data_IF_891742176417
#
_entry.id   IF_891742176417
#
_cell.length_a   1.000
_cell.length_b   1.000
_cell.length_c   1.000
_cell.angle_alpha   90.00
_cell.angle_beta   90.00
_cell.angle_gamma   90.00
#
_symmetry.space_group_name_H-M   'P 1'
#
loop_
_entity.id
_entity.type
_entity.pdbx_description
1 polymer ?
#
# COMPACT_ATOMS: atom_id res chain seq x y z
N UNK A 1 8.73 27.33 24.64
CA UNK A 1 9.75 26.69 26.55
C UNK A 1 10.41 25.75 25.56
N UNK A 2 11.72 25.16 26.34
CA UNK A 2 11.96 23.73 25.84
C UNK A 2 11.09 22.71 25.94
N UNK A 3 10.93 21.39 24.93
CA UNK A 3 9.59 20.74 24.90
C UNK A 3 9.86 19.76 26.32
N UNK A 4 11.18 19.77 27.62
CA UNK A 4 10.97 18.50 28.50
C UNK A 4 10.25 19.52 29.36
N UNK A 5 10.73 20.96 29.61
CA UNK A 5 9.89 21.60 30.32
C UNK A 5 8.13 21.76 30.30
N UNK A 6 7.54 21.22 28.90
CA UNK A 6 6.42 21.80 28.65
C UNK A 6 5.95 20.19 29.08
N UNK A 7 6.79 18.93 28.57
CA UNK A 7 6.52 17.86 29.34
C UNK A 7 5.82 18.01 30.69
N UNK A 8 6.92 17.92 31.73
CA UNK A 8 7.09 17.97 32.84
C UNK A 8 6.11 18.98 33.16
N UNK A 9 5.32 19.36 32.90
CA UNK A 9 4.26 20.66 33.30
C UNK A 9 3.35 20.20 32.86
N UNK A 10 2.94 19.71 31.76
CA UNK A 10 1.55 18.84 31.58
C UNK A 10 1.91 17.49 32.01
N UNK A 11 2.61 16.46 32.57
CA UNK A 11 2.86 15.26 33.15
C UNK A 11 1.90 15.61 34.31
N UNK A 12 2.61 17.04 35.21
CA UNK A 12 1.95 17.09 36.51
C UNK A 12 0.31 17.35 36.53
N UNK A 13 0.30 18.22 35.64
CA UNK A 13 -1.48 18.27 35.64
C UNK A 13 -2.31 17.19 35.25
N UNK A 14 -1.69 16.42 34.35
CA UNK A 14 -2.38 15.50 33.67
C UNK A 14 -2.25 14.09 34.63
N UNK A 15 -1.27 13.75 35.19
CA UNK A 15 -1.13 12.73 36.09
C UNK A 15 -2.32 12.77 37.48
N UNK A 16 -2.65 14.16 37.50
CA UNK A 16 -3.58 14.39 38.42
C UNK A 16 -4.97 14.08 38.13
N UNK A 17 -5.36 14.07 36.87
CA UNK A 17 -6.67 13.84 36.29
C UNK A 17 -6.34 12.11 36.42
N UNK A 18 -5.68 11.64 35.46
CA UNK A 18 -5.63 10.52 35.03
C UNK A 18 -5.80 9.60 36.51
N UNK A 19 -5.75 9.55 37.44
CA UNK A 19 -5.72 9.31 39.09
C UNK A 19 -7.43 9.29 39.27
N UNK A 20 -7.87 9.89 39.00
CA UNK A 20 -9.75 10.34 38.85
C UNK A 20 -10.39 9.33 38.05
N UNK A 21 -9.80 8.92 37.19
CA UNK A 21 -10.61 8.32 35.77
C UNK A 21 -10.61 7.21 35.45
N UNK A 22 -11.41 6.05 35.09
CA UNK A 22 -11.38 5.02 34.54
C UNK A 22 -11.06 4.84 33.09
N UNK A 23 -11.36 5.87 32.43
CA UNK A 23 -10.51 5.59 31.16
C UNK A 23 -9.83 6.94 30.92
N UNK A 24 -8.97 7.06 30.10
CA UNK A 24 -7.87 8.09 29.68
C UNK A 24 -9.00 9.27 28.99
N UNK A 25 -10.00 9.00 28.33
CA UNK A 25 -10.84 9.77 27.43
C UNK A 25 -11.59 10.86 28.37
N UNK A 26 -11.96 10.33 29.58
CA UNK A 26 -12.70 11.10 30.67
C UNK A 26 -11.79 12.03 31.18
N UNK A 27 -10.59 11.82 30.86
CA UNK A 27 -9.73 13.03 30.61
C UNK A 27 -10.10 14.63 30.18
N UNK A 28 -10.43 15.74 30.58
CA UNK A 28 -11.02 16.69 30.50
C UNK A 28 -9.73 17.49 29.90
N UNK A 29 -9.08 17.17 28.34
CA UNK A 29 -7.84 18.46 28.20
C UNK A 29 -8.23 18.40 27.06
N UNK A 30 -7.88 20.04 26.35
CA UNK A 30 -7.78 20.45 25.01
C UNK A 30 -7.10 19.74 24.23
N UNK A 31 -7.46 19.46 22.85
CA UNK A 31 -6.83 18.76 22.05
C UNK A 31 -5.71 19.34 21.24
N UNK A 32 -5.92 20.83 21.77
CA UNK A 32 -4.45 21.69 21.07
C UNK A 32 -3.17 20.81 21.90
N UNK A 33 -3.58 20.98 23.65
CA UNK A 33 -2.35 20.62 24.24
C UNK A 33 -2.25 18.88 23.93
N UNK A 34 -3.07 18.02 23.78
CA UNK A 34 -2.75 16.85 23.11
C UNK A 34 -1.24 16.79 22.25
N UNK A 35 -1.84 17.70 21.12
CA UNK A 35 -1.16 17.44 19.81
C UNK A 35 -0.23 17.85 20.21
N UNK A 36 0.69 19.11 20.95
CA UNK A 36 1.51 20.19 21.39
C UNK A 36 2.58 18.89 22.39
N UNK A 37 2.20 18.24 23.50
CA UNK A 37 2.52 16.94 24.25
C UNK A 37 2.68 15.58 23.21
N UNK A 38 1.92 15.22 21.77
CA UNK A 38 2.28 14.49 20.90
C UNK A 38 4.13 15.30 20.48
N UNK A 39 3.97 16.56 19.98
CA UNK A 39 4.92 16.88 19.00
C UNK A 39 6.26 17.07 20.16
N UNK A 40 6.38 17.10 21.26
CA UNK A 40 6.76 17.38 22.32
C UNK A 40 7.42 15.77 22.75
N UNK A 41 6.90 15.13 22.49
CA UNK A 41 6.99 13.54 23.05
C UNK A 41 7.83 12.61 21.65
N UNK A 42 7.86 13.01 20.59
CA UNK A 42 8.63 12.82 19.29
C UNK A 42 10.09 13.26 19.97
N UNK A 43 9.87 14.83 20.12
CA UNK A 43 11.39 15.35 20.43
C UNK A 43 12.58 14.95 21.54
N UNK A 44 11.88 14.11 22.47
CA UNK A 44 12.80 12.86 23.56
C UNK A 44 13.15 11.84 22.52
N UNK A 45 14.30 11.21 22.80
CA UNK A 45 14.95 9.83 22.40
C UNK A 45 13.71 8.84 23.59
N UNK A 46 13.85 7.80 23.14
CA UNK A 46 13.84 6.72 24.10
C UNK A 46 12.45 6.24 24.64
N UNK A 47 11.40 5.66 24.04
CA UNK A 47 10.22 5.02 24.03
C UNK A 47 10.03 4.50 25.59
N UNK A 48 11.13 4.17 25.98
CA UNK A 48 10.96 3.27 27.49
C UNK A 48 11.07 4.30 28.50
N UNK A 49 12.26 5.19 28.33
CA UNK A 49 12.86 6.95 28.73
C UNK A 49 10.85 7.29 28.99
N UNK A 50 10.65 7.65 28.13
CA UNK A 50 9.75 8.77 28.02
C UNK A 50 7.89 8.40 28.56
N UNK A 51 8.11 6.35 28.50
CA UNK A 51 6.90 6.00 29.32
C UNK A 51 7.30 5.83 31.24
N UNK A 52 8.41 6.07 31.30
CA UNK A 52 8.81 5.88 32.45
C UNK A 52 8.64 7.50 33.37
N UNK A 53 9.17 8.54 32.30
CA UNK A 53 9.06 10.32 32.76
C UNK A 53 8.22 10.78 32.64
N UNK A 54 7.11 10.33 31.75
CA UNK A 54 5.77 11.44 31.50
C UNK A 54 5.10 10.16 31.08
N UNK A 55 4.40 9.13 31.69
CA UNK A 55 3.49 8.25 30.93
C UNK A 55 2.13 8.93 31.16
N UNK A 56 1.94 10.35 31.77
CA UNK A 56 0.21 10.68 31.01
C UNK A 56 0.00 11.46 30.31
N UNK A 57 1.35 12.33 29.77
CA UNK A 57 1.55 12.34 28.41
C UNK A 57 1.59 11.51 27.36
N UNK A 58 1.71 10.38 27.13
CA UNK A 58 1.73 9.58 26.47
C UNK A 58 0.77 8.87 26.83
N UNK A 59 -0.16 8.58 27.65
CA UNK A 59 -1.81 7.91 27.66
C UNK A 59 -2.82 8.93 26.78
N UNK A 60 -2.37 9.80 27.39
CA UNK A 60 -3.65 11.42 26.85
C UNK A 60 -3.57 11.77 25.37
N UNK A 61 -2.00 12.03 24.83
CA UNK A 61 -1.63 12.09 23.78
C UNK A 61 -2.01 10.80 22.65
N UNK A 62 -2.06 9.50 22.60
CA UNK A 62 -2.23 8.47 21.98
C UNK A 62 -3.36 8.31 22.23
N UNK A 63 -4.41 8.23 23.17
CA UNK A 63 -5.68 8.26 23.00
C UNK A 63 -6.61 9.14 22.34
N UNK A 64 -6.25 10.40 22.45
CA UNK A 64 -6.61 11.50 22.00
C UNK A 64 -6.93 11.52 20.36
N UNK A 65 -5.77 10.81 19.72
CA UNK A 65 -5.24 10.87 18.57
C UNK A 65 -5.95 9.71 18.16
N UNK A 66 -6.19 8.59 18.68
CA UNK A 66 -7.16 7.49 18.65
C UNK A 66 -8.76 7.87 18.50
N UNK A 67 -9.19 9.06 19.73
CA UNK A 67 -10.68 9.44 19.44
C UNK A 67 -10.88 10.07 18.05
N UNK A 68 -9.75 10.84 17.52
CA UNK A 68 -9.98 11.60 16.47
C UNK A 68 -10.21 10.78 14.98
N UNK A 69 -10.34 9.16 14.38
CA UNK A 69 -10.67 8.84 13.66
C UNK A 69 -9.75 7.36 13.51
N UNK A 70 -10.10 6.50 12.22
CA UNK A 70 -9.20 5.06 12.14
C UNK A 70 -7.97 5.10 11.54
N UNK A 71 -7.50 6.20 11.29
CA UNK A 71 -6.06 6.54 10.97
C UNK A 71 -4.85 6.94 12.11
N UNK A 72 -5.00 6.56 13.09
CA UNK A 72 -4.37 6.96 14.29
C UNK A 72 -2.97 7.10 14.38
N UNK A 73 -2.36 5.81 14.09
CA UNK A 73 -0.90 5.46 14.19
C UNK A 73 -0.37 6.07 12.93
N UNK A 74 -1.14 6.49 11.18
CA UNK A 74 -0.41 7.49 10.55
C UNK A 74 -0.40 9.01 11.19
N UNK A 75 -1.57 9.23 11.98
CA UNK A 75 -1.87 10.59 12.80
C UNK A 75 -0.89 10.64 14.16
N UNK A 76 -0.35 9.68 14.85
CA UNK A 76 0.42 9.72 15.73
C UNK A 76 1.72 10.22 14.94
N UNK A 77 2.36 9.49 14.10
CA UNK A 77 3.30 9.65 13.04
C UNK A 77 3.35 11.15 12.91
N UNK A 78 2.51 11.70 12.23
CA UNK A 78 2.68 13.06 11.88
C UNK A 78 2.82 13.91 13.14
N UNK A 79 2.53 14.06 14.43
CA UNK A 79 2.24 14.94 15.61
C UNK A 79 3.62 14.69 16.39
N UNK A 80 3.86 13.37 16.00
CA UNK A 80 5.61 13.11 16.32
C UNK A 80 6.92 13.57 15.66
N UNK A 81 6.34 13.92 14.30
CA UNK A 81 7.73 14.30 13.23
C UNK A 81 8.28 13.25 12.88
N UNK A 82 7.18 11.67 13.03
CA UNK A 82 7.56 10.20 12.88
C UNK A 82 8.79 9.67 13.17
N UNK A 83 9.31 10.37 14.38
CA UNK A 83 10.01 9.54 15.58
C UNK A 83 9.35 8.26 16.39
N UNK A 84 10.59 7.62 16.47
CA UNK A 84 9.69 6.10 17.26
C UNK A 84 9.16 4.80 15.98
N UNK A 85 8.63 3.92 17.17
CA UNK A 85 8.13 3.05 16.46
C UNK A 85 6.55 2.69 16.71
N UNK A 86 5.90 2.33 16.07
CA UNK A 86 3.98 2.10 16.64
C UNK A 86 4.36 1.03 18.04
N UNK A 87 4.94 -0.29 17.87
CA UNK A 87 5.28 -1.41 18.75
C UNK A 87 5.66 -0.87 20.06
N UNK A 88 7.00 0.47 19.78
CA UNK A 88 7.51 1.18 20.92
C UNK A 88 6.73 1.96 22.01
N UNK A 89 5.80 3.14 21.15
CA UNK A 89 4.91 3.54 21.51
C UNK A 89 3.79 2.68 22.02
N UNK A 90 2.83 1.96 21.23
CA UNK A 90 2.37 0.77 21.95
C UNK A 90 2.52 0.16 23.21
N UNK A 91 4.27 -0.16 23.59
CA UNK A 91 4.48 -0.68 24.66
C UNK A 91 4.96 0.71 25.73
N UNK A 92 4.89 1.95 25.84
CA UNK A 92 5.01 2.98 26.31
C UNK A 92 3.75 3.07 27.15
N UNK A 93 2.74 2.93 26.15
CA UNK A 93 1.15 3.17 26.53
C UNK A 93 0.96 2.44 27.24
N UNK A 94 1.55 0.74 27.21
CA UNK A 94 0.93 0.41 28.28
C UNK A 94 1.49 0.07 29.50
N UNK A 95 2.67 0.45 29.42
CA UNK A 95 3.53 0.71 30.39
C UNK A 95 2.87 2.48 31.27
N UNK A 96 2.60 3.32 30.40
CA UNK A 96 1.65 4.55 31.39
C UNK A 96 0.08 3.92 31.94
N UNK A 97 -0.62 3.09 31.23
CA UNK A 97 -1.96 2.77 31.70
C UNK A 97 -1.01 1.92 33.33
N UNK A 98 -0.64 1.18 33.40
CA UNK A 98 0.25 0.00 34.31
C UNK A 98 0.78 1.10 35.33
N UNK A 99 0.90 2.64 35.38
CA UNK A 99 1.25 3.29 36.52
C UNK A 99 0.57 3.99 36.90
N UNK A 100 -0.59 4.34 36.11
CA UNK A 100 -2.27 4.37 37.21
C UNK A 100 -2.72 3.81 37.01
N UNK A 101 -2.95 2.53 37.37
CA UNK A 101 -3.55 1.08 37.60
C UNK A 101 -5.20 1.56 36.14
N UNK A 102 -4.78 1.30 35.09
CA UNK A 102 -6.06 1.81 34.24
C UNK A 102 -5.80 0.22 33.68
N UNK A 103 -7.34 -0.53 33.01
CA UNK A 103 -7.57 -1.13 32.55
C UNK A 103 -6.69 -1.19 31.08
N UNK A 104 -6.49 -2.97 31.06
CA UNK A 104 -5.85 -2.49 30.27
C UNK A 104 -5.72 -3.97 29.15
N UNK A 105 -6.10 -4.06 27.43
CA UNK A 105 -6.60 -5.16 26.90
C UNK A 105 -5.20 -6.19 25.82
N UNK A 106 -5.60 -6.90 25.71
CA UNK A 106 -4.17 -8.21 25.16
C UNK A 106 -3.45 -7.86 24.44
N UNK A 107 -3.67 -6.61 23.35
CA UNK A 107 -2.69 -5.76 22.86
C UNK A 107 -2.76 -4.15 23.06
N UNK A 108 -1.92 -3.65 22.93
CA UNK A 108 -1.36 -2.14 22.91
C UNK A 108 -2.49 -1.32 22.26
N UNK A 109 -3.04 -2.04 20.90
CA UNK A 109 -4.32 -1.26 19.87
C UNK A 109 -5.72 -1.34 20.49
N UNK A 110 -6.21 -2.55 21.08
CA UNK A 110 -7.31 -2.77 21.73
C UNK A 110 -7.42 -1.75 23.06
N UNK A 111 -6.38 -1.38 23.83
CA UNK A 111 -5.76 -1.29 24.83
C UNK A 111 -6.44 0.74 24.58
N UNK A 112 -5.37 1.09 23.49
CA UNK A 112 -5.65 2.22 23.07
C UNK A 112 -6.94 2.12 22.82
N UNK A 113 -7.40 1.62 21.69
CA UNK A 113 -8.99 1.97 21.58
C UNK A 113 -10.06 2.05 22.55
N UNK A 114 -9.59 1.15 23.44
CA UNK A 114 -10.89 1.02 24.62
C UNK A 114 -10.71 1.95 25.45
N UNK A 115 -9.67 2.56 25.55
CA UNK A 115 -9.10 4.00 26.09
C UNK A 115 -9.76 5.25 25.29
N UNK A 116 -9.92 4.76 24.17
CA UNK A 116 -10.77 6.00 23.29
C UNK A 116 -12.23 6.30 23.30
N UNK A 117 -13.08 5.34 23.46
CA UNK A 117 -14.16 4.80 23.60
C UNK A 117 -14.67 4.35 22.03
N UNK A 118 -13.42 3.94 21.68
CA UNK A 118 -14.03 3.09 19.80
C UNK A 118 -13.94 1.67 19.55
N UNK A 119 -14.64 1.28 19.02
CA UNK A 119 -14.36 -0.42 18.52
C UNK A 119 -12.88 -0.46 18.00
N UNK A 120 -12.51 -1.39 18.33
CA UNK A 120 -10.95 -2.21 17.59
C UNK A 120 -10.90 -2.23 15.94
N UNK A 121 -10.33 -1.39 15.46
CA UNK A 121 -9.86 -1.67 13.99
C UNK A 121 -9.83 -3.52 13.25
N UNK A 122 -11.18 -3.27 12.32
CA UNK A 122 -10.04 -4.56 12.04
C UNK A 122 -9.47 -4.88 11.60
N UNK A 123 -8.56 -6.69 11.62
CA UNK A 123 -7.08 -6.32 11.49
C UNK A 123 -6.89 -6.07 9.82
N UNK A 124 -5.73 -5.96 8.92
CA UNK A 124 -5.96 -5.93 7.64
C UNK A 124 -6.33 -6.43 7.17
N UNK A 125 -7.08 -6.23 6.05
CA UNK A 125 -8.04 -7.05 4.94
C UNK A 125 -6.95 -7.35 4.02
N UNK A 126 -6.45 -8.84 3.88
CA UNK A 126 -5.74 -9.41 2.98
C UNK A 126 -6.32 -8.52 1.57
N UNK A 127 -5.20 -8.22 1.01
CA UNK A 127 -5.24 -7.47 -0.16
C UNK A 127 -4.76 -8.41 -1.67
N UNK A 128 -5.57 -8.64 -2.55
CA UNK A 128 -4.57 -9.77 -3.52
C UNK A 128 -4.51 -8.76 -4.38
N UNK A 129 -2.62 -8.77 -4.30
CA UNK A 129 -2.39 -7.60 -5.77
C UNK A 129 -2.24 -8.72 -6.46
N UNK A 130 -3.20 -7.97 -7.90
CA UNK A 130 -2.80 -8.51 -8.98
C UNK A 130 -1.99 -8.64 -9.90
N UNK A 131 -0.77 -7.58 -9.36
CA UNK A 131 0.51 -8.07 -9.69
C UNK A 131 1.62 -8.84 -9.64
N UNK A 132 1.03 -9.20 -8.39
CA UNK A 132 2.22 -10.63 -8.09
C UNK A 132 2.38 -10.14 -6.31
N UNK A 133 2.17 -9.88 -5.48
CA UNK A 133 2.88 -9.08 -4.09
C UNK A 133 3.04 -10.50 -3.49
N UNK A 134 1.88 -11.68 -3.34
CA UNK A 134 1.37 -12.83 -3.23
C UNK A 134 0.81 -12.02 -1.56
N UNK A 135 -0.63 -13.08 -1.20
CA UNK A 135 -1.12 -13.09 0.04
C UNK A 135 -0.45 -14.74 0.38
N UNK A 136 -0.18 -14.48 2.05
CA UNK A 136 0.41 -16.10 2.36
C UNK A 136 -0.93 -16.77 2.69
N UNK A 137 -0.78 -18.22 1.59
CA UNK A 137 -2.34 -18.66 1.64
C UNK A 137 -3.10 -19.51 2.61
N UNK A 138 -3.78 -19.22 3.16
CA UNK A 138 -4.44 -20.15 4.59
C UNK A 138 -4.25 -21.51 4.47
N UNK A 139 -3.38 -22.15 5.99
CA UNK A 139 -3.70 -23.48 5.92
C UNK A 139 -5.34 -23.82 5.91
N UNK A 140 -5.79 -24.61 5.74
CA UNK A 140 -7.10 -24.55 6.14
C UNK A 140 -8.29 -24.37 5.18
N UNK A 141 -7.92 -23.21 3.65
CA UNK A 141 -9.46 -22.60 3.46
C UNK A 141 -9.36 -23.04 1.71
N UNK A 142 -10.43 -23.42 1.54
CA UNK A 142 -10.45 -24.11 -0.12
C UNK A 142 -10.95 -22.90 -1.29
N UNK A 143 -11.57 -21.79 -0.31
CA UNK A 143 -11.98 -20.80 -1.07
C UNK A 143 -12.30 -19.39 -0.01
N UNK A 144 -11.14 -18.71 -1.52
CA UNK A 144 -10.93 -17.22 -1.06
C UNK A 144 -12.22 -16.07 -2.14
N UNK A 145 -12.21 -15.23 -1.66
CA UNK A 145 -13.33 -14.24 -2.40
C UNK A 145 -12.73 -12.72 -2.40
N UNK A 146 -12.63 -12.49 -3.57
CA UNK A 146 -11.79 -10.98 -3.46
C UNK A 146 -12.39 -9.48 -4.57
N UNK A 147 -12.69 -8.14 -4.07
CA UNK A 147 -13.20 -7.45 -4.77
C UNK A 147 -12.03 -7.43 -5.96
N UNK A 148 -12.83 -6.81 -6.88
CA UNK A 148 -12.33 -6.13 -8.37
C UNK A 148 -11.08 -5.38 -7.42
N UNK A 149 -10.74 -4.44 -6.91
CA UNK A 149 -9.97 -3.92 -6.37
C UNK A 149 -8.49 -4.62 -5.59
N UNK A 150 -9.27 -6.28 -5.38
CA UNK A 150 -8.15 -6.92 -4.96
C UNK A 150 -8.59 -7.24 -3.41
N UNK A 151 -9.69 -6.45 -2.85
CA UNK A 151 -9.58 -6.76 -1.42
C UNK A 151 -10.53 -7.88 -1.01
N UNK A 152 -10.11 -8.71 0.25
CA UNK A 152 -10.82 -9.70 0.32
C UNK A 152 -11.92 -9.57 0.99
N UNK A 153 -13.04 -10.00 0.27
CA UNK A 153 -14.48 -10.47 0.91
C UNK A 153 -14.70 -11.21 1.45
N UNK A 154 -14.68 -11.42 3.24
CA UNK A 154 -14.77 -12.12 4.04
C UNK A 154 -16.60 -12.40 4.33
N UNK A 155 -17.33 -11.83 4.65
CA UNK A 155 -19.10 -11.57 4.36
C UNK A 155 -19.51 -12.00 3.02
N UNK A 156 -21.03 -11.54 3.23
CA UNK A 156 -21.88 -11.36 1.78
C UNK A 156 -21.17 -11.55 0.88
N UNK A 157 -21.27 -12.35 -0.19
CA UNK A 157 -20.72 -11.65 -1.55
C UNK A 157 -21.34 -10.84 -2.50
N UNK A 158 -20.91 -10.02 -3.15
CA UNK A 158 -21.79 -9.58 -3.81
C UNK A 158 -22.05 -9.65 -5.43
N UNK A 159 -23.37 -9.68 -6.04
CA UNK A 159 -23.76 -10.43 -7.22
C UNK A 159 -22.83 -10.13 -8.31
N UNK A 160 -22.02 -9.16 -8.09
CA UNK A 160 -21.25 -8.46 -9.47
C UNK A 160 -20.28 -9.63 -9.42
N UNK A 161 -18.69 -9.69 -10.50
CA UNK A 161 -17.44 -9.90 -10.30
C UNK A 161 -16.98 -9.85 -9.29
N UNK A 162 -16.52 -10.97 -9.13
CA UNK A 162 -15.27 -11.39 -7.75
C UNK A 162 -13.93 -11.65 -8.48
N UNK A 163 -13.04 -11.34 -7.74
CA UNK A 163 -11.87 -12.35 -8.15
C UNK A 163 -11.87 -13.64 -7.31
N UNK A 164 -12.21 -15.02 -7.75
CA UNK A 164 -12.09 -16.03 -6.80
C UNK A 164 -10.78 -16.64 -6.87
N UNK A 165 -10.44 -16.86 -5.57
CA UNK A 165 -9.02 -18.10 -5.43
C UNK A 165 -9.56 -19.73 -4.89
N UNK A 166 -9.20 -20.24 -5.40
CA UNK A 166 -9.92 -21.74 -5.14
C UNK A 166 -8.81 -23.38 -5.45
N UNK A 167 -8.75 -24.02 -5.03
CA UNK A 167 -8.11 -25.10 -4.74
C UNK A 167 -8.02 -26.00 -6.22
N UNK A 168 -6.62 -26.16 -6.71
CA UNK A 168 -6.84 -26.58 -8.69
C UNK A 168 -7.68 -27.65 -8.06
N UNK A 169 -7.66 -28.91 -7.52
CA UNK A 169 -8.34 -29.56 -7.44
C UNK A 169 -10.10 -29.36 -7.18
N UNK A 170 -9.98 -28.12 -6.39
CA UNK A 170 -11.71 -28.24 -6.22
C UNK A 170 -12.46 -27.67 -7.07
N UNK A 171 -13.68 -27.55 -7.43
CA UNK A 171 -14.86 -27.27 -8.27
C UNK A 171 -15.29 -26.37 -7.89
N UNK A 172 -15.81 -25.07 -8.38
CA UNK A 172 -16.83 -24.15 -8.18
C UNK A 172 -17.94 -24.14 -8.43
N UNK A 173 -19.08 -24.05 -7.71
CA UNK A 173 -20.21 -24.35 -7.38
C UNK A 173 -21.21 -23.60 -6.74
N UNK A 174 -22.68 -23.31 -7.50
CA UNK A 174 -23.02 -22.10 -7.39
C UNK A 174 -24.97 -22.58 -7.83
N UNK A 175 -25.45 -21.68 -7.06
CA UNK A 175 -27.16 -22.30 -7.54
C UNK A 175 -27.71 -21.66 -9.10
N UNK A 176 -27.15 -20.58 -8.77
CA UNK A 176 -27.09 -19.67 -10.32
C UNK A 176 -25.79 -20.21 -11.45
N UNK A 177 -25.83 -19.45 -12.87
CA UNK A 177 -24.94 -20.06 -13.62
C UNK A 177 -23.34 -19.39 -13.35
N UNK A 178 -22.24 -19.87 -13.25
CA UNK A 178 -21.01 -19.21 -13.26
C UNK A 178 -20.69 -18.92 -14.68
N UNK A 179 -20.05 -17.83 -14.42
CA UNK A 179 -19.23 -17.13 -15.72
C UNK A 179 -18.19 -16.77 -15.56
N UNK A 180 -17.19 -17.26 -15.71
CA UNK A 180 -15.70 -16.81 -15.57
C UNK A 180 -15.48 -15.69 -16.63
N UNK A 181 -15.28 -14.74 -16.43
CA UNK A 181 -15.00 -13.42 -16.85
C UNK A 181 -13.32 -13.91 -17.74
N UNK A 182 -12.51 -13.70 -16.76
CA UNK A 182 -11.05 -14.32 -16.87
C UNK A 182 -10.34 -14.92 -15.59
N UNK A 183 -9.42 -15.63 -16.43
CA UNK A 183 -8.55 -16.25 -15.45
C UNK A 183 -6.75 -15.38 -15.40
N UNK A 184 -6.86 -15.49 -13.73
CA UNK A 184 -5.92 -14.80 -12.86
C UNK A 184 -4.48 -15.32 -13.14
N UNK A 185 -3.20 -15.03 -13.20
CA UNK A 185 -1.90 -15.67 -12.71
C UNK A 185 -1.49 -15.45 -11.17
N UNK A 186 -1.86 -16.25 -10.34
CA UNK A 186 -0.81 -16.51 -8.72
C UNK A 186 0.57 -16.56 -8.75
N UNK A 187 0.84 -15.89 -7.43
CA UNK A 187 2.24 -15.85 -7.35
C UNK A 187 2.91 -17.06 -7.03
N UNK A 188 4.04 -17.24 -6.75
CA UNK A 188 4.56 -18.45 -6.55
C UNK A 188 4.43 -18.96 -5.18
N UNK A 189 3.90 -20.20 -4.76
CA UNK A 189 3.67 -20.76 -3.56
C UNK A 189 2.42 -20.87 -3.71
N UNK A 190 2.08 -20.60 -4.78
CA UNK A 190 0.05 -21.07 -4.92
C UNK A 190 -0.23 -21.88 -5.72
N UNK A 191 1.24 -23.21 -6.08
CA UNK A 191 0.69 -23.70 -7.51
C UNK A 191 -0.75 -24.50 -7.35
N UNK A 192 -0.64 -24.90 -6.44
CA UNK A 192 -2.20 -25.73 -6.27
C UNK A 192 -3.58 -25.22 -5.76
N UNK A 193 -3.24 -23.62 -6.12
CA UNK A 193 -4.49 -23.01 -6.36
C UNK A 193 -4.48 -22.50 -8.28
N UNK A 194 -5.99 -21.83 -8.16
CA UNK A 194 -6.83 -21.12 -9.46
C UNK A 194 -7.49 -20.18 -8.45
N UNK A 195 -6.91 -18.66 -10.08
CA UNK A 195 -7.56 -17.72 -10.06
C UNK A 195 -8.48 -17.15 -11.05
N UNK A 196 -9.52 -16.92 -10.91
CA UNK A 196 -10.42 -16.73 -11.56
C UNK A 196 -11.56 -15.53 -11.34
N UNK A 197 -11.31 -14.71 -12.58
CA UNK A 197 -12.78 -13.78 -12.08
C UNK A 197 -13.89 -13.83 -12.64
N UNK A 198 -14.82 -14.48 -11.47
CA UNK A 198 -16.21 -15.08 -11.82
C UNK A 198 -17.63 -13.86 -11.50
N UNK A 199 -18.44 -13.53 -12.37
CA UNK A 199 -19.44 -13.23 -12.18
C UNK A 199 -20.78 -13.81 -11.32
N UNK A 200 -20.95 -13.26 -10.41
CA UNK A 200 -22.09 -14.47 -9.37
C UNK A 200 -23.44 -13.52 -9.39
N UNK A 201 -23.81 -13.29 -10.67
CA UNK A 201 -25.13 -12.49 -11.46
C UNK A 201 -26.31 -13.48 -11.53
N UNK A 202 -27.16 -13.66 -10.36
CA UNK A 202 -27.59 -14.61 -10.71
C UNK A 202 -28.14 -16.12 -9.96
N UNK A 203 -26.85 -16.07 -9.17
CA UNK A 203 -26.56 -16.80 -7.69
C UNK A 203 -26.79 -16.35 -6.44
N UNK A 204 -26.78 -16.94 -5.72
CA UNK A 204 -27.66 -16.36 -4.26
C UNK A 204 -26.36 -17.12 -3.33
N UNK A 205 -25.30 -18.09 -4.12
CA UNK A 205 -24.21 -18.58 -3.19
C UNK A 205 -22.79 -19.34 -3.91
N UNK A 206 -22.03 -19.22 -3.13
CA UNK A 206 -20.94 -19.41 -4.15
C UNK A 206 -20.18 -20.99 -3.18
N UNK A 207 -19.62 -21.70 -3.55
CA UNK A 207 -18.79 -22.77 -3.03
C UNK A 207 -17.56 -23.12 -3.36
N UNK A 208 -16.09 -23.65 -3.40
CA UNK A 208 -15.83 -24.60 -3.67
C UNK A 208 -15.21 -25.79 -2.84
N UNK A 209 -15.72 -26.76 -3.62
CA UNK A 209 -15.28 -28.08 -2.77
C UNK A 209 -14.20 -28.75 -3.49
N UNK A 210 -13.09 -29.27 -2.41
CA UNK A 210 -12.22 -30.00 -2.91
C UNK A 210 -12.46 -31.35 -2.56
N UNK A 211 -11.88 -32.38 -3.24
CA UNK A 211 -12.16 -33.73 -3.08
C UNK A 211 -12.29 -34.25 -1.84
N UNK A 212 -13.60 -34.73 -1.58
CA UNK A 212 -14.33 -35.31 -0.56
C UNK A 212 -14.55 -34.68 0.53
N UNK A 213 -14.46 -33.14 0.58
CA UNK A 213 -15.79 -32.55 1.42
C UNK A 213 -16.83 -31.45 0.88
N UNK A 214 -17.87 -31.05 0.74
CA UNK A 214 -18.75 -29.96 0.58
C UNK A 214 -17.94 -28.61 1.08
N UNK A 215 -17.84 -27.96 0.19
CA UNK A 215 -17.04 -26.65 0.42
C UNK A 215 -18.01 -25.23 1.67
N UNK A 216 -17.77 -24.71 2.21
CA UNK A 216 -19.00 -23.80 2.96
C UNK A 216 -19.06 -22.64 2.11
N UNK A 217 -20.26 -22.86 1.69
CA UNK A 217 -21.48 -21.96 1.25
C UNK A 217 -20.95 -20.45 1.19
N UNK A 218 -20.96 -19.68 0.67
CA UNK A 218 -20.92 -17.78 0.75
C UNK A 218 -22.17 -17.09 0.34
N UNK A 219 -23.23 -16.71 0.83
CA UNK A 219 -24.11 -15.88 0.85
C UNK A 219 -23.75 -15.10 -0.43
N UNK A 220 -24.37 -15.27 -1.47
CA UNK A 220 -24.54 -13.59 -2.75
C UNK A 220 -25.82 -12.65 -1.95
N UNK A 221 -25.18 -11.23 -1.55
CA UNK A 221 -26.01 -10.25 -1.26
C UNK A 221 -25.69 -9.70 -2.12
N UNK A 222 -27.26 -8.37 -2.23
CA UNK A 222 -27.45 -7.35 -3.04
C UNK A 222 -27.37 -7.30 -4.29
N UNK A 223 -27.81 -6.24 -5.15
CA UNK A 223 -28.11 -6.09 -6.29
C UNK A 223 -26.63 -5.46 -7.06
N UNK A 224 -26.40 -6.10 -8.25
CA UNK A 224 -25.40 -5.85 -8.96
C UNK A 224 -25.33 -4.22 -9.21
N UNK A 225 -23.84 -3.57 -9.26
CA UNK A 225 -24.19 -2.06 -9.61
C UNK A 225 -23.68 -1.51 -10.69
N UNK A 226 -23.63 -0.32 -12.00
CA UNK A 226 -22.54 0.01 -13.04
C UNK A 226 -21.39 -0.02 -12.21
N UNK A 227 -20.62 0.05 -13.03
CA UNK A 227 -19.25 0.02 -12.80
C UNK A 227 -18.03 0.43 -13.99
N UNK A 228 -17.11 1.32 -13.83
CA UNK A 228 -16.54 1.03 -15.77
C UNK A 228 -15.58 0.21 -15.31
N UNK A 229 -15.28 -0.81 -16.18
CA UNK A 229 -14.37 -2.21 -16.52
C UNK A 229 -13.13 -1.09 -17.41
N UNK A 230 -12.32 -0.98 -16.76
CA UNK A 230 -11.04 -0.57 -16.95
C UNK A 230 -9.96 -1.04 -17.83
N UNK A 231 -9.75 -0.53 -19.09
CA UNK A 231 -9.01 -0.81 -20.13
C UNK A 231 -7.58 -1.44 -19.67
N UNK A 232 -6.47 -0.92 -20.53
CA UNK A 232 -4.91 -1.49 -20.02
C UNK A 232 -4.94 0.37 -19.81
N UNK A 233 -4.12 0.61 -18.26
CA UNK A 233 -3.16 1.82 -18.00
C UNK A 233 -2.07 1.94 -18.69
N UNK A 234 -1.81 3.38 -19.03
CA UNK A 234 -0.19 3.16 -19.76
C UNK A 234 0.71 3.09 -18.28
N UNK A 235 1.45 2.49 -18.59
CA UNK A 235 2.18 1.46 -17.26
C UNK A 235 3.58 3.09 -17.38
N UNK A 236 3.80 3.38 -16.59
CA UNK A 236 4.60 4.29 -15.99
C UNK A 236 4.44 5.65 -16.47
N UNK A 237 2.94 5.92 -16.47
CA UNK A 237 2.63 7.74 -16.79
C UNK A 237 1.43 7.36 -15.97
N UNK A 238 1.32 8.48 -14.71
CA UNK A 238 0.22 8.95 -14.09
C UNK A 238 -0.44 10.24 -14.41
N UNK A 239 -1.57 10.47 -13.77
CA UNK A 239 -2.07 12.22 -13.44
C UNK A 239 -1.18 12.26 -12.61
N UNK A 240 -1.64 13.83 -11.94
CA UNK A 240 -1.12 15.09 -11.04
C UNK A 240 -1.16 14.16 -9.57
N UNK A 241 -2.13 13.71 -9.43
CA UNK A 241 -2.76 13.17 -8.21
C UNK A 241 -2.31 11.90 -7.96
N UNK A 242 -1.64 11.22 -9.17
CA UNK A 242 -0.80 9.48 -8.85
C UNK A 242 -1.76 8.71 -9.21
N UNK A 243 -2.90 8.97 -9.96
CA UNK A 243 -4.12 7.80 -10.85
C UNK A 243 -3.27 7.56 -12.05
N UNK A 244 -3.84 6.60 -12.61
CA UNK A 244 -3.82 5.48 -13.72
C UNK A 244 -4.56 6.18 -14.62
N UNK A 245 -3.17 6.57 -15.68
CA UNK A 245 -3.66 6.95 -17.02
C UNK A 245 -4.43 6.12 -18.35
N UNK A 246 -5.66 6.10 -18.70
CA UNK A 246 -5.73 5.43 -19.50
C UNK A 246 -5.92 5.46 -21.27
N UNK A 247 -5.23 4.21 -22.11
CA UNK A 247 -4.72 4.76 -23.30
C UNK A 247 -5.90 4.77 -24.67
N UNK A 248 -7.20 4.29 -23.28
CA UNK A 248 -8.64 3.81 -24.28
C UNK A 248 -9.92 4.15 -23.41
N UNK A 249 -10.07 4.76 -23.99
CA UNK A 249 -12.02 4.63 -22.84
C UNK A 249 -12.42 3.47 -22.36
N UNK A 250 -12.51 3.66 -20.98
CA UNK A 250 -13.01 2.04 -20.24
C UNK A 250 -14.34 1.75 -20.78
N UNK A 251 -14.90 0.12 -20.42
CA UNK A 251 -15.95 0.19 -21.33
C UNK A 251 -17.29 0.82 -19.87
N UNK A 252 -18.27 0.85 -19.94
CA UNK A 252 -19.37 0.98 -18.74
C UNK A 252 -20.25 -0.21 -18.90
N UNK A 253 -20.08 -1.19 -17.74
CA UNK A 253 -20.85 -2.46 -17.67
C UNK A 253 -22.21 -1.97 -16.54
N UNK A 254 -23.60 -2.40 -16.85
CA UNK A 254 -24.62 -2.08 -16.38
C UNK A 254 -25.63 -3.50 -16.19
N UNK A 255 -25.80 -3.64 -14.82
CA UNK A 255 -26.93 -4.55 -14.90
C UNK A 255 -28.25 -4.34 -15.97
N UNK A 256 -29.17 -5.19 -15.65
CA UNK A 256 -30.18 -5.05 -16.14
C UNK A 256 -30.97 -4.22 -15.43
N UNK A 257 -32.00 -3.18 -16.25
CA UNK A 257 -32.33 -2.49 -16.29
C UNK A 257 -32.73 -1.15 -16.73
N UNK A 258 -33.02 0.02 -15.88
CA UNK A 258 -33.21 1.18 -16.99
C UNK A 258 -32.30 2.02 -16.05
N UNK A 259 -31.26 2.71 -16.64
CA UNK A 259 -30.13 3.21 -16.33
C UNK A 259 -29.77 4.59 -17.06
N UNK A 260 -29.96 5.94 -16.52
CA UNK A 260 -28.99 7.36 -17.08
C UNK A 260 -27.76 7.06 -16.98
N UNK A 261 -27.37 7.28 -17.91
CA UNK A 261 -25.44 7.46 -17.96
C UNK A 261 -25.48 9.03 -18.32
N UNK A 262 -24.84 9.90 -17.79
CA UNK A 262 -24.01 11.39 -17.83
C UNK A 262 -22.38 11.31 -17.67
N UNK A 263 -21.88 11.83 -18.60
CA UNK A 263 -20.44 12.30 -18.74
C UNK A 263 -20.55 13.48 -18.36
N UNK A 264 -19.40 13.72 -17.40
CA UNK A 264 -18.89 15.34 -17.03
C UNK A 264 -17.49 15.33 -17.19
N UNK A 265 -16.72 16.26 -18.32
CA UNK A 265 -15.34 16.49 -18.61
C UNK A 265 -15.04 17.00 -17.43
N UNK A 266 -13.74 17.29 -16.72
CA UNK A 266 -13.91 18.19 -15.88
C UNK A 266 -13.33 19.41 -16.45
N UNK A 267 -14.06 20.21 -15.33
CA UNK A 267 -14.32 22.24 -15.72
C UNK A 267 -15.34 22.06 -16.98
N UNK A 268 -15.58 21.23 -17.92
CA UNK A 268 -17.00 21.30 -18.50
C UNK A 268 -18.44 20.92 -18.21
N UNK A 269 -19.70 21.24 -18.74
CA UNK A 269 -20.67 20.52 -18.62
C UNK A 269 -20.94 19.00 -18.50
N UNK A 270 -21.96 18.18 -17.78
CA UNK A 270 -21.94 17.14 -17.69
C UNK A 270 -23.29 16.87 -18.58
N UNK A 271 -23.11 15.92 -19.83
CA UNK A 271 -23.80 15.75 -21.08
C UNK A 271 -24.68 14.06 -20.80
N UNK A 272 -26.05 14.15 -21.38
CA UNK A 272 -26.53 12.37 -21.17
C UNK A 272 -25.55 11.68 -22.33
N UNK A 273 -25.44 10.71 -22.34
CA UNK A 273 -24.40 9.88 -22.79
C UNK A 273 -25.57 8.58 -23.39
N UNK A 274 -24.90 7.66 -24.08
CA UNK A 274 -25.67 6.46 -24.50
C UNK A 274 -25.03 5.22 -23.39
N UNK A 275 -25.85 5.24 -22.60
CA UNK A 275 -25.39 3.31 -21.72
C UNK A 275 -24.30 2.41 -22.06
N UNK A 276 -24.94 2.27 -23.48
CA UNK A 276 -24.23 1.29 -24.51
C UNK A 276 -22.85 1.70 -25.02
N UNK A 277 -22.58 3.20 -24.70
CA UNK A 277 -21.13 3.89 -24.88
C UNK A 277 -21.14 5.16 -24.42
N UNK A 278 -20.54 5.16 -23.12
CA UNK A 278 -20.83 6.29 -23.16
C UNK A 278 -19.93 7.66 -23.41
N UNK A 279 -19.14 7.12 -24.02
CA UNK A 279 -17.86 8.38 -24.78
C UNK A 279 -17.81 8.55 -26.43
N UNK A 280 -19.05 7.79 -26.66
CA UNK A 280 -19.59 7.95 -28.75
C UNK A 280 -19.73 9.34 -29.06
N UNK A 281 -20.25 10.39 -28.14
CA UNK A 281 -20.70 11.69 -28.25
C UNK A 281 -19.63 12.95 -28.50
N UNK A 282 -18.62 11.97 -27.69
CA UNK A 282 -17.24 13.46 -27.08
C UNK A 282 -16.34 13.18 -28.53
N UNK A 283 -15.72 14.64 -28.56
CA UNK A 283 -14.79 14.68 -29.42
C UNK A 283 -13.34 13.79 -29.17
N UNK A 284 -12.82 13.40 -30.76
CA UNK A 284 -11.91 12.56 -30.61
C UNK A 284 -10.83 12.89 -30.67
N UNK A 285 -8.97 12.86 -29.89
CA UNK A 285 -9.09 12.13 -28.98
C UNK A 285 -9.61 12.78 -27.81
N UNK A 286 -10.13 11.54 -26.90
CA UNK A 286 -10.69 11.91 -25.62
C UNK A 286 -9.03 12.27 -24.78
N UNK A 287 -9.19 13.58 -24.25
CA UNK A 287 -7.78 14.10 -23.36
C UNK A 287 -8.37 14.82 -21.80
N UNK A 288 -8.10 14.02 -21.08
CA UNK A 288 -8.57 14.66 -19.59
C UNK A 288 -8.88 13.65 -18.92
N UNK A 289 -9.36 14.25 -17.40
CA UNK A 289 -10.32 12.84 -16.28
C UNK A 289 -11.74 13.49 -16.80
N UNK A 290 -12.28 12.52 -16.45
CA UNK A 290 -13.86 12.16 -16.42
C UNK A 290 -14.31 11.68 -15.61
N UNK A 291 -15.81 12.26 -15.80
CA UNK A 291 -16.68 11.61 -14.65
C UNK A 291 -18.05 11.04 -15.06
N UNK A 292 -18.19 10.21 -15.03
CA UNK A 292 -19.18 9.28 -15.40
C UNK A 292 -20.27 8.97 -14.38
N UNK A 293 -21.48 9.91 -13.99
CA UNK A 293 -22.28 9.00 -13.49
C UNK A 293 -23.52 8.50 -13.85
N UNK A 294 -24.16 7.14 -13.23
CA UNK A 294 -25.20 6.45 -13.69
C UNK A 294 -25.79 6.36 -12.47
N UNK A 295 -27.49 6.70 -12.92
CA UNK A 295 -28.38 6.56 -12.01
C UNK A 295 -29.39 6.20 -12.68
N UNK A 296 -30.65 5.19 -11.67
CA UNK A 296 -31.42 4.17 -12.31
C UNK A 296 -31.82 3.10 -11.26
N UNK A 297 -32.98 2.35 -11.59
CA UNK A 297 -33.44 1.21 -10.76
C UNK A 297 -33.58 1.86 -9.34
N UNK A 298 -33.89 2.67 -8.80
CA UNK A 298 -34.25 3.13 -7.24
C UNK A 298 -33.29 3.53 -6.51
N UNK A 299 -31.44 3.27 -7.14
CA UNK A 299 -30.73 3.50 -5.77
C UNK A 299 -30.23 4.87 -6.27
N UNK A 300 -29.12 5.51 -5.24
CA UNK A 300 -27.90 6.71 -5.22
C UNK A 300 -27.58 6.57 -6.32
N UNK A 301 -27.43 7.75 -6.94
CA UNK A 301 -26.22 7.80 -8.29
C UNK A 301 -24.75 7.18 -7.84
N UNK A 302 -24.59 6.77 -8.96
CA UNK A 302 -22.75 6.31 -8.61
C UNK A 302 -22.01 6.70 -9.68
N UNK A 303 -21.03 7.49 -9.28
CA UNK A 303 -19.95 8.50 -9.77
C UNK A 303 -18.82 7.80 -10.00
N UNK A 304 -18.12 7.63 -11.45
CA UNK A 304 -16.83 6.79 -11.44
C UNK A 304 -15.78 7.71 -12.07
N UNK A 305 -14.62 7.97 -11.69
CA UNK A 305 -13.92 9.35 -11.96
C UNK A 305 -12.27 8.63 -12.71
N UNK A 306 -12.47 8.76 -13.94
CA UNK A 306 -11.32 8.38 -14.96
C UNK A 306 -10.50 9.36 -15.80
N UNK A 307 -8.50 8.88 -15.97
CA UNK A 307 -7.81 10.04 -16.88
C UNK A 307 -7.67 9.25 -17.66
N UNK A 308 -8.09 10.40 -19.09
CA UNK A 308 -8.17 9.32 -20.20
C UNK A 308 -6.98 10.36 -21.34
N UNK A 309 -6.12 9.58 -22.26
CA UNK A 309 -5.30 9.87 -22.93
C UNK A 309 -5.52 9.41 -24.07
N UNK A 310 -6.30 8.95 -25.17
CA UNK A 310 -7.05 8.23 -25.87
C UNK A 310 -5.86 8.20 -26.83
N UNK A 311 -4.75 6.94 -27.12
CA UNK A 311 -4.00 6.96 -28.69
C UNK A 311 -2.65 7.15 -28.06
N UNK A 312 -2.18 7.96 -26.58
CA UNK A 312 -1.33 7.90 -25.89
C UNK A 312 0.14 6.43 -25.83
N UNK A 313 0.95 6.00 -26.13
CA UNK A 313 1.58 5.17 -26.03
C UNK A 313 3.07 5.51 -25.79
N UNK A 314 3.76 4.63 -24.74
CA UNK A 314 4.98 5.14 -24.55
C UNK A 314 5.54 3.88 -24.44
N UNK A 315 7.27 4.15 -24.89
CA UNK A 315 7.97 3.10 -25.13
C UNK A 315 9.06 3.65 -24.48
N UNK A 316 10.28 2.53 -23.54
CA UNK A 316 11.25 3.01 -22.44
C UNK A 316 12.34 1.85 -23.23
N UNK A 317 13.36 3.05 -22.97
CA UNK A 317 14.41 2.12 -23.60
C UNK A 317 15.68 2.43 -22.14
N UNK A 318 15.85 1.39 -21.67
CA UNK A 318 15.65 -0.17 -21.02
C UNK A 318 14.39 -0.39 -20.60
N UNK A 319 13.51 -1.18 -21.11
CA UNK A 319 12.21 -1.28 -20.35
C UNK A 319 12.00 -1.25 -18.88
N UNK A 320 13.16 -1.70 -18.15
CA UNK A 320 13.21 -1.64 -16.62
C UNK A 320 14.48 -1.26 -16.79
N UNK A 321 14.55 0.14 -15.52
CA UNK A 321 16.10 0.82 -14.77
C UNK A 321 16.27 -0.05 -13.54
N UNK A 322 17.33 -0.78 -13.96
CA UNK A 322 17.99 -1.79 -13.48
C UNK A 322 19.14 -1.10 -12.04
N UNK A 323 19.51 -1.34 -11.55
CA UNK A 323 20.55 -0.68 -10.65
C UNK A 323 22.06 -0.81 -11.40
N UNK A 324 22.52 0.44 -11.59
CA UNK A 324 24.06 0.70 -12.44
C UNK A 324 24.49 1.51 -11.67
N UNK A 325 25.76 1.35 -11.13
CA UNK A 325 27.25 2.21 -10.35
C UNK A 325 25.92 2.41 -8.83
N UNK A 326 26.12 4.02 -8.78
CA UNK A 326 25.54 4.67 -8.06
C UNK A 326 23.92 5.23 -7.80
N UNK A 327 23.20 4.30 -8.68
CA UNK A 327 21.88 4.57 -9.08
C UNK A 327 20.97 4.19 -9.91
N UNK A 328 20.36 4.57 -10.47
CA UNK A 328 19.76 3.92 -11.90
C UNK A 328 20.36 4.01 -12.89
N UNK A 329 20.01 2.64 -13.83
CA UNK A 329 20.81 2.86 -15.25
C UNK A 329 19.79 4.31 -16.23
N UNK A 330 20.23 5.13 -17.35
CA UNK A 330 19.71 5.95 -17.72
C UNK A 330 18.52 5.65 -18.53
N UNK A 331 17.92 6.38 -18.91
CA UNK A 331 16.67 5.57 -19.63
C UNK A 331 16.02 6.80 -21.00
N UNK A 332 15.58 6.40 -22.27
CA UNK A 332 15.22 6.73 -23.10
C UNK A 332 13.72 6.19 -22.70
N UNK A 333 13.01 7.65 -23.04
CA UNK A 333 11.34 7.68 -23.06
C UNK A 333 11.10 8.33 -24.56
N UNK A 334 10.07 7.26 -25.08
CA UNK A 334 9.49 7.68 -26.22
C UNK A 334 8.26 7.94 -26.27
N UNK A 335 7.61 9.10 -26.79
CA UNK A 335 5.94 9.14 -26.93
C UNK A 335 5.29 8.87 -28.31
N UNK A 336 4.34 7.61 -28.67
CA UNK A 336 3.56 7.89 -29.92
C UNK A 336 1.98 8.42 -30.15
N UNK A 337 1.91 9.13 -30.49
CA UNK A 337 0.30 9.51 -30.31
C UNK A 337 -0.25 9.45 -31.65
N UNK A 338 -2.08 9.01 -31.21
CA UNK A 338 -2.47 8.66 -32.21
C UNK A 338 -3.02 10.44 -32.83
N UNK A 339 -3.97 10.54 -34.35
CA UNK A 339 -4.42 11.68 -34.59
C UNK A 339 -4.92 12.71 -33.82
N UNK A 340 -5.02 13.69 -33.92
CA UNK A 340 -5.27 14.98 -33.29
C UNK A 340 -4.77 15.26 -31.90
N UNK A 341 -3.96 14.14 -31.15
CA UNK A 341 -3.23 14.05 -29.60
C UNK A 341 -1.72 14.73 -30.10
N UNK A 342 -1.14 15.52 -29.69
CA UNK A 342 0.35 16.36 -29.46
C UNK A 342 0.81 16.12 -27.66
N UNK A 343 1.98 15.09 -28.12
CA UNK A 343 2.72 15.12 -26.28
C UNK A 343 4.13 15.97 -26.90
N UNK A 344 4.13 16.89 -25.72
CA UNK A 344 5.38 17.57 -25.54
C UNK A 344 5.88 17.47 -24.78
N UNK A 345 7.49 17.20 -24.14
CA UNK A 345 8.05 16.64 -25.45
C UNK A 345 8.03 15.67 -25.95
N UNK A 346 8.24 15.11 -27.17
CA UNK A 346 7.86 13.64 -27.91
C UNK A 346 9.06 12.79 -27.07
N UNK A 347 9.69 13.20 -26.96
CA UNK A 347 10.89 12.20 -26.19
C UNK A 347 11.61 12.97 -24.58
N UNK A 348 11.95 11.61 -23.70
CA UNK A 348 12.41 12.21 -22.72
C UNK A 348 13.71 11.37 -22.53
N UNK A 349 15.13 12.02 -21.74
CA UNK A 349 15.88 11.06 -21.08
C UNK A 349 15.65 11.54 -19.69
N UNK A 350 16.11 10.21 -18.58
CA UNK A 350 15.87 9.75 -17.60
C UNK A 350 17.92 9.98 -17.17
N UNK A 351 18.23 10.73 -15.95
CA UNK A 351 19.59 10.64 -15.32
C UNK A 351 19.15 9.87 -14.42
N UNK A 352 20.47 9.04 -13.77
CA UNK A 352 20.31 8.00 -12.82
C UNK A 352 19.68 8.58 -11.27
N UNK A 353 19.78 9.83 -11.10
CA UNK A 353 19.10 10.30 -10.07
C UNK A 353 17.55 10.67 -10.71
N UNK A 354 17.01 10.85 -11.50
CA UNK A 354 15.75 11.32 -11.93
C UNK A 354 14.87 9.92 -11.91
N UNK A 355 14.02 9.76 -11.48
CA UNK A 355 12.80 9.06 -11.20
C UNK A 355 11.51 9.34 -11.89
N UNK A 356 11.47 10.94 -12.04
CA UNK A 356 10.21 11.33 -12.59
C UNK A 356 10.07 12.73 -13.43
N UNK A 357 9.41 12.85 -14.47
CA UNK A 357 9.25 13.97 -15.47
C UNK A 357 8.01 13.73 -16.11
N UNK A 358 7.83 15.45 -16.49
CA UNK A 358 6.46 15.64 -16.54
C UNK A 358 6.53 15.51 -18.29
N UNK A 359 5.41 15.51 -18.84
CA UNK A 359 4.13 15.15 -19.95
C UNK A 359 3.30 15.97 -19.98
N UNK A 360 3.36 16.68 -20.95
CA UNK A 360 2.30 17.58 -21.24
C UNK A 360 1.70 17.06 -22.66
N UNK A 361 0.45 16.81 -22.83
CA UNK A 361 -0.75 16.02 -23.56
C UNK A 361 -1.31 17.59 -23.97
N UNK A 362 -1.65 17.55 -25.54
CA UNK A 362 -2.56 18.83 -25.87
C UNK A 362 -3.48 18.25 -27.11
N UNK A 363 -4.56 18.37 -26.72
CA UNK A 363 -5.65 17.94 -27.96
C UNK A 363 -6.91 19.33 -27.71
N UNK A 364 -7.35 19.48 -28.93
CA UNK A 364 -8.98 20.93 -28.78
C UNK A 364 -8.52 21.40 -28.30
N UNK A 365 -7.80 22.59 -28.00
CA UNK A 365 -7.75 23.55 -26.99
C UNK A 365 -6.95 23.26 -25.66
N UNK A 366 -7.16 21.92 -25.44
CA UNK A 366 -7.21 21.80 -24.14
C UNK A 366 -5.98 20.83 -23.91
N UNK A 367 -5.28 21.08 -22.25
CA UNK A 367 -4.20 21.02 -21.87
C UNK A 367 -3.91 19.73 -20.62
N UNK A 368 -3.47 18.57 -20.85
CA UNK A 368 -2.76 17.69 -19.40
C UNK A 368 -1.75 17.47 -19.11
N UNK A 369 -1.16 17.90 -18.16
CA UNK A 369 0.12 17.66 -17.33
C UNK A 369 -0.17 16.15 -17.20
N UNK A 370 0.59 15.55 -17.37
CA UNK A 370 0.85 13.91 -16.78
C UNK A 370 2.28 13.97 -16.30
N UNK A 371 2.54 13.00 -15.05
CA UNK A 371 3.94 12.50 -14.55
C UNK A 371 4.44 11.51 -15.14
N UNK A 372 5.63 11.04 -16.02
CA UNK A 372 6.41 10.05 -16.60
C UNK A 372 7.18 9.41 -15.22
N UNK A 373 7.02 8.51 -14.76
CA UNK A 373 8.06 7.18 -13.99
C UNK A 373 8.30 5.99 -15.06
N UNK A 374 9.78 6.04 -15.55
CA UNK A 374 9.58 4.63 -16.14
C UNK A 374 9.98 3.86 -15.01
N UNK A 375 9.51 2.42 -15.45
CA UNK A 375 9.63 1.13 -14.60
C UNK A 375 10.76 1.05 -14.29
N UNK A 376 11.15 1.08 -13.14
CA UNK A 376 12.28 0.77 -12.19
C UNK A 376 12.19 0.04 -11.28
N UNK A 377 13.76 -0.36 -10.55
CA UNK A 377 14.14 -1.03 -9.43
C UNK A 377 13.97 -0.40 -8.26
N UNK A 378 13.56 -0.64 -7.29
CA UNK A 378 13.51 0.23 -5.91
C UNK A 378 14.10 -1.03 -5.10
N UNK A 379 14.99 -0.63 -4.06
CA UNK A 379 15.00 -1.65 -2.63
C UNK A 379 14.63 -0.71 -1.51
N UNK A 380 13.73 -1.27 -0.73
CA UNK A 380 13.06 -0.94 0.58
C UNK A 380 13.98 -1.11 1.75
N UNK A 381 14.77 -0.65 2.66
CA UNK A 381 15.48 -1.02 3.90
C UNK A 381 14.53 -1.02 4.38
N UNK A 382 14.25 -1.31 5.58
CA UNK A 382 13.56 -1.59 6.38
C UNK A 382 11.96 -0.76 6.23
N UNK A 383 12.08 0.44 5.97
CA UNK A 383 11.18 1.57 5.79
C UNK A 383 11.48 2.64 4.61
N UNK A 384 12.54 2.48 4.54
CA UNK A 384 13.04 3.63 3.20
C UNK A 384 13.30 2.83 1.49
N UNK A 385 12.65 3.52 0.80
CA UNK A 385 12.78 3.16 -0.35
C UNK A 385 14.23 3.88 -0.85
N UNK A 386 14.88 3.08 -1.44
CA UNK A 386 16.37 3.77 -2.27
C UNK A 386 16.05 2.96 -3.66
N UNK A 387 16.38 4.34 -4.67
CA UNK A 387 16.94 4.34 -6.03
C UNK A 387 18.28 4.05 -6.33
N UNK A 388 19.15 3.86 -5.40
CA UNK A 388 20.53 3.26 -5.48
C UNK A 388 21.01 1.70 -4.72
N UNK A 389 22.10 1.29 -4.78
CA UNK A 389 22.60 0.39 -3.85
C UNK A 389 22.68 1.15 -2.51
N UNK A 390 21.89 0.76 -1.45
CA UNK A 390 22.59 1.39 -0.27
C UNK A 390 23.41 0.52 0.56
N UNK A 391 24.27 1.50 1.27
CA UNK A 391 24.83 0.69 2.33
C UNK A 391 24.45 0.47 3.72
N UNK A 392 24.38 -0.76 4.11
CA UNK A 392 23.96 -1.50 4.74
C UNK A 392 25.10 -2.14 6.32
N UNK A 393 24.27 -1.93 7.68
CA UNK A 393 25.22 -2.30 8.61
C UNK A 393 24.20 -3.49 9.29
N UNK A 394 24.54 -4.20 10.06
CA UNK A 394 24.27 -5.21 10.39
C UNK A 394 22.88 -5.00 11.63
N UNK A 395 22.93 -3.94 11.51
CA UNK A 395 21.23 -3.00 12.53
C UNK A 395 20.27 -3.35 11.56
N UNK A 396 19.94 -3.28 10.28
CA UNK A 396 18.88 -3.24 9.16
C UNK A 396 18.38 -4.53 9.54
N UNK A 397 17.30 -4.37 8.96
CA UNK A 397 16.35 -5.70 9.40
C UNK A 397 15.85 -6.57 8.55
N UNK A 398 15.57 -6.02 7.31
CA UNK A 398 14.83 -6.31 6.20
C UNK A 398 14.70 -4.99 5.32
N UNK A 399 15.16 -6.56 3.73
CA UNK A 399 15.17 -5.63 2.65
C UNK A 399 14.18 -5.92 1.75
N UNK A 400 13.25 -5.41 0.70
CA UNK A 400 12.70 -6.17 -0.20
C UNK A 400 12.89 -5.11 -1.65
N UNK A 401 12.76 -5.92 -2.53
CA UNK A 401 13.00 -6.10 -3.67
C UNK A 401 11.78 -5.62 -4.57
N UNK A 402 11.75 -4.44 -5.16
CA UNK A 402 10.69 -3.97 -6.69
C UNK A 402 11.55 -3.56 -7.57
N UNK A 403 10.79 -4.67 -8.45
CA UNK A 403 11.68 -4.87 -9.91
C UNK A 403 10.59 -5.41 -10.73
N UNK A 404 9.94 -4.38 -11.37
CA UNK A 404 8.67 -4.81 -12.59
C UNK A 404 9.16 -5.83 -12.78
N UNK A 405 8.07 -6.93 -13.05
CA UNK A 405 8.37 -7.67 -13.69
C UNK A 405 8.80 -8.93 -13.29
N UNK A 406 9.66 -8.94 -12.23
CA UNK A 406 10.29 -9.99 -11.42
C UNK A 406 9.86 -10.39 -9.76
N UNK A 407 9.59 -11.55 -9.68
CA UNK A 407 8.64 -11.91 -8.23
C UNK A 407 9.93 -12.50 -7.12
N UNK A 408 10.47 -12.25 -6.52
CA UNK A 408 11.14 -12.65 -5.21
C UNK A 408 12.37 -13.35 -5.48
N UNK A 409 13.07 -12.69 -6.13
CA UNK A 409 14.56 -13.76 -7.09
C UNK A 409 15.48 -14.23 -5.48
N UNK A 410 16.27 -14.98 -5.87
CA UNK A 410 17.53 -15.71 -5.08
C UNK A 410 18.23 -14.42 -5.03
N UNK A 411 19.10 -13.91 -3.93
CA UNK A 411 19.62 -12.97 -3.26
C UNK A 411 21.24 -13.71 -3.55
N UNK A 412 22.00 -13.38 -4.03
CA UNK A 412 23.67 -13.78 -3.72
C UNK A 412 24.19 -13.08 -2.87
N UNK A 413 24.84 -13.53 -2.13
CA UNK A 413 25.78 -13.04 -0.76
C UNK A 413 27.16 -12.84 -1.39
N UNK A 414 27.57 -12.08 -1.65
CA UNK A 414 29.07 -12.24 -2.50
C UNK A 414 30.07 -11.66 -0.92
N UNK A 415 31.22 -12.35 -1.09
CA UNK A 415 32.48 -11.90 0.04
C UNK A 415 33.63 -12.35 -1.12
N UNK A 416 34.59 -10.94 -1.18
CA UNK A 416 35.42 -11.40 -2.30
C UNK A 416 35.02 -12.17 -3.77
N UNK A 417 35.53 -13.30 -4.32
CA UNK A 417 35.15 -13.80 -5.37
C UNK A 417 34.00 -14.35 -5.30
N UNK A 418 33.46 -15.03 -4.32
CA UNK A 418 32.72 -16.20 -4.21
C UNK A 418 31.25 -15.57 -3.50
N UNK A 419 30.15 -16.56 -4.20
CA UNK A 419 29.02 -16.87 -3.21
C UNK A 419 29.66 -17.26 -2.09
N UNK A 420 28.86 -16.79 -1.18
CA UNK A 420 29.03 -17.24 0.25
C UNK A 420 27.67 -18.02 0.72
N UNK A 421 26.57 -17.11 0.88
CA UNK A 421 25.36 -17.45 0.76
C UNK A 421 24.38 -17.16 0.17
N UNK A 422 23.10 -17.69 0.18
CA UNK A 422 22.03 -17.71 -0.58
C UNK A 422 20.80 -16.83 0.43
N UNK A 423 20.15 -16.03 -0.39
CA UNK A 423 19.32 -15.21 0.67
C UNK A 423 17.57 -15.54 -0.16
N UNK A 424 16.61 -16.30 0.99
CA UNK A 424 15.33 -15.86 -0.19
C UNK A 424 14.60 -15.33 0.83
N UNK A 425 13.65 -14.55 0.05
CA UNK A 425 12.62 -13.97 0.52
C UNK A 425 11.63 -15.05 1.46
N UNK A 426 11.00 -14.51 2.45
CA UNK A 426 10.17 -14.61 3.39
C UNK A 426 8.86 -14.81 2.28
N UNK A 427 7.83 -14.90 2.65
CA UNK A 427 6.18 -15.24 1.59
C UNK A 427 5.37 -14.33 1.79
N UNK A 428 6.12 -12.84 2.55
CA UNK A 428 5.70 -11.57 2.16
C UNK A 428 6.93 -10.51 1.44
N UNK A 429 7.66 -11.45 0.83
CA UNK A 429 8.59 -10.72 -0.28
C UNK A 429 9.69 -10.14 0.40
N UNK A 430 9.73 -9.79 1.91
CA UNK A 430 10.87 -9.45 2.60
C UNK A 430 12.12 -10.26 2.99
N UNK A 431 13.22 -9.72 2.45
CA UNK A 431 14.18 -10.61 2.81
C UNK A 431 15.33 -10.62 4.45
N UNK A 432 15.10 -11.24 5.18
CA UNK A 432 15.48 -11.10 6.79
C UNK A 432 17.09 -10.72 6.68
N UNK A 433 17.41 -9.50 6.68
CA UNK A 433 19.05 -9.51 6.43
C UNK A 433 19.89 -9.82 7.67
N UNK A 434 19.03 -9.92 8.83
CA UNK A 434 19.58 -10.79 10.44
C UNK A 434 20.31 -12.00 10.06
N UNK A 435 19.71 -12.69 9.46
CA UNK A 435 20.38 -14.24 8.93
C UNK A 435 22.00 -13.77 8.05
N UNK A 436 22.38 -12.55 7.79
CA UNK A 436 23.73 -12.38 7.24
C UNK A 436 24.71 -11.74 8.09
N UNK A 437 24.41 -11.59 9.43
CA UNK A 437 25.06 -11.44 10.44
C UNK A 437 26.30 -12.05 10.98
N UNK A 438 26.06 -13.43 11.01
CA UNK A 438 27.62 -13.78 11.07
C UNK A 438 28.18 -14.34 9.50
N UNK A 439 27.81 -14.23 8.80
CA UNK A 439 28.41 -14.06 7.64
C UNK A 439 29.42 -12.46 7.50
N UNK A 440 28.72 -11.68 7.61
CA UNK A 440 29.40 -10.49 7.69
C UNK A 440 30.51 -10.34 8.88
N UNK A 441 30.10 -10.59 9.90
CA UNK A 441 31.68 -11.16 11.02
C UNK A 441 32.64 -12.00 10.92
N UNK A 442 32.30 -13.04 9.58
CA UNK A 442 33.05 -13.63 9.55
C UNK A 442 33.86 -13.20 8.46
N UNK A 443 33.18 -12.61 7.09
CA UNK A 443 33.87 -12.43 6.48
C UNK A 443 34.56 -10.80 5.16
N UNK A 444 33.99 -9.75 6.24
CA UNK A 444 33.55 -8.49 6.38
C UNK A 444 32.79 -7.94 5.56
N UNK A 445 33.07 -7.29 4.46
CA UNK A 445 32.39 -6.81 3.78
C UNK A 445 31.63 -7.72 2.84
N UNK A 446 30.59 -7.52 2.54
CA UNK A 446 29.53 -8.32 1.63
C UNK A 446 28.96 -7.67 0.78
N UNK A 447 28.91 -8.40 -0.42
CA UNK A 447 27.66 -7.29 -1.63
C UNK A 447 26.58 -8.58 -1.52
N UNK A 448 25.22 -8.08 -1.91
CA UNK A 448 24.22 -8.46 -2.25
C UNK A 448 23.62 -8.62 -3.65
N UNK A 449 23.80 -9.33 -4.18
CA UNK A 449 23.55 -9.74 -5.62
C UNK A 449 22.05 -10.02 -6.54
N UNK A 450 21.42 -9.86 -7.77
CA UNK A 450 20.58 -10.34 -8.34
C UNK A 450 20.98 -10.75 -9.48
N UNK A 451 21.41 -12.10 -10.01
CA UNK A 451 22.25 -12.34 -11.07
C UNK A 451 23.55 -11.31 -11.55
N UNK A 452 23.61 -10.03 -11.58
CA UNK A 452 24.68 -9.27 -12.47
C UNK A 452 24.65 -8.04 -11.35
N UNK A 453 23.20 -7.90 -10.95
CA UNK A 453 22.91 -6.63 -10.56
C UNK A 453 23.49 -5.98 -8.97
N UNK A 454 24.21 -5.04 -8.83
CA UNK A 454 24.05 -4.97 -7.12
C UNK A 454 22.70 -4.21 -6.33
N UNK A 455 22.10 -5.09 -5.58
CA UNK A 455 21.26 -4.40 -5.32
C UNK A 455 21.75 -3.77 -3.87
N UNK A 456 22.60 -4.31 -2.65
CA UNK A 456 23.30 -3.36 -1.66
C UNK A 456 24.95 -3.83 -1.06
N UNK A 457 25.33 -2.89 -0.49
CA UNK A 457 26.43 -3.97 -0.04
C UNK A 457 26.53 -3.27 1.85
N UNK A 458 26.76 -4.75 2.66
CA UNK A 458 26.55 -4.82 4.11
C UNK A 458 27.73 -5.16 4.78
N UNK A 459 28.08 -4.13 5.38
CA UNK A 459 29.18 -3.86 6.57
C UNK A 459 29.23 -4.10 7.53
N UNK A 460 30.20 -4.69 8.39
CA UNK A 460 30.41 -4.71 10.06
C UNK A 460 30.23 -3.19 10.53
N UNK A 461 29.59 -2.93 11.78
CA UNK A 461 29.07 -1.77 12.60
C UNK A 461 30.57 -1.23 12.72
N UNK A 462 30.91 -0.10 12.33
CA UNK A 462 32.23 0.83 12.14
C UNK A 462 32.13 0.09 14.04
N UNK A 463 33.45 -0.32 14.49
CA UNK A 463 33.92 -0.12 15.36
C UNK A 463 33.79 1.45 15.90
N UNK A 464 33.35 1.48 16.81
CA UNK A 464 33.75 3.21 17.55
C UNK A 464 35.23 3.54 17.38
N UNK A 465 35.83 4.40 17.41
CA UNK A 465 37.50 4.92 17.72
C UNK A 465 37.49 4.34 19.03
N UNK A 466 38.68 3.66 19.01
CA UNK A 466 38.30 2.88 20.65
C UNK A 466 38.71 4.05 21.30
N UNK A 467 37.90 4.45 22.02
CA UNK A 467 37.98 5.69 23.08
C UNK A 467 39.41 5.98 23.92
N UNK A 468 40.16 6.92 23.38
CA UNK A 468 41.39 6.98 24.38
C UNK A 468 41.58 7.68 25.36
N UNK A 469 40.13 7.36 26.43
CA UNK A 469 40.39 7.34 27.42
C UNK A 469 40.19 6.24 28.49
N UNK A 470 40.08 5.23 27.52
CA UNK A 470 39.75 3.83 28.28
C UNK A 470 41.45 2.89 28.03
N UNK A 471 42.12 3.62 29.20
CA UNK A 471 43.41 2.72 29.09
C UNK A 471 43.11 0.89 30.04
N UNK A 472 43.70 0.21 29.36
CA UNK A 472 43.84 -1.01 29.62
C UNK A 472 44.43 -0.98 30.68
N UNK A 473 43.25 -2.09 31.77
CA UNK A 473 43.94 -2.65 33.34
C UNK A 473 44.00 -3.82 32.70
#
# INVERSE_FOLDING_TARGET
>A
MPFISLLDLLERQWAAQLRQVSLVSEADVPGEMSTAAAEALGHVYGHEEVAVRWPACVAISLTHMAAAGEAFWPRWRVATRRRGNTAGWGKAFLAALEVFGLPREATATQSIMLHAGRPVPEPPRRLLDPFGGGISGPEGEDLLVFAEDGRELTGDLPPGPVWVAHRRDGVLTSDGPLRTIAEGLLPFGWEHWRLALVSLEGGNWLAAASSGADGRRRPVRGKAGPRLVPGEAIGGVSAPDGSAVMAAPPALWLPRGDWRVTVEQAGGTAQRADPADPWALLPRPLLGTFTVTVSGAGGRPQRHTVTIVEGLRVRYDPPVRLFEGDGLAPADVSFHTGPGLTATPQALTFTAAQTTRPLTCVAFGRLLTLTVRPPHMRVRVDRQWHTAPPRLTTEHRWLRLDVPGLANPYIAVIAGAGVVQELTAHARGDYPLVRLRDTVRTHGDITLRVGNITLATMSPPLRGTPDPWLCND
#
